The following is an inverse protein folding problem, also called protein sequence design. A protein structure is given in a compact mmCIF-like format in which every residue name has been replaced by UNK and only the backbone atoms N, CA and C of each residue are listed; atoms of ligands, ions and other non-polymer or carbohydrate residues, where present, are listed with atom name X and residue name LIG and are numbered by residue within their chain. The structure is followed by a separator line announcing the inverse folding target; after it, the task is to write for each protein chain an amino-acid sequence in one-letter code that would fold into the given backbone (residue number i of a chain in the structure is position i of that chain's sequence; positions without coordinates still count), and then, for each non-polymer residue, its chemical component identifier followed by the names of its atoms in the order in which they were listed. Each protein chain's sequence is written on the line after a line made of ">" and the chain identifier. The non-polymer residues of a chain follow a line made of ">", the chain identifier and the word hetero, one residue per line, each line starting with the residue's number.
data_IF_446646184173
#
_entry.id   IF_446646184173
#
_cell.length_a   1.000
_cell.length_b   1.000
_cell.length_c   1.000
_cell.angle_alpha   90.00
_cell.angle_beta   90.00
_cell.angle_gamma   90.00
#
_symmetry.space_group_name_H-M   'P 1'
#
loop_
_entity.id
_entity.type
_entity.pdbx_description
1 polymer ?
#
# COMPACT_ATOMS: atom_id res chain seq x y z
N UNK A 1 5.02 12.63 7.29
CA UNK A 1 6.03 12.25 6.15
C UNK A 1 6.96 11.47 6.85
N UNK A 2 7.13 10.33 5.78
CA UNK A 2 8.43 9.24 6.46
C UNK A 2 9.64 9.22 5.01
N UNK A 3 10.75 9.33 5.70
CA UNK A 3 11.85 9.10 4.81
C UNK A 3 13.17 7.93 5.01
N UNK A 4 12.78 7.50 4.27
CA UNK A 4 13.66 6.56 4.22
C UNK A 4 14.96 6.23 3.55
N UNK A 5 16.17 6.02 3.82
CA UNK A 5 17.75 6.21 3.12
C UNK A 5 18.12 4.70 3.36
N UNK A 6 18.52 4.03 2.16
CA UNK A 6 19.12 3.24 1.93
C UNK A 6 20.75 3.07 1.13
N UNK A 7 21.14 3.18 2.10
CA UNK A 7 22.89 3.34 1.51
C UNK A 7 23.24 1.60 1.49
N UNK A 8 24.13 1.52 0.41
CA UNK A 8 24.85 0.23 0.26
C UNK A 8 25.90 0.09 -0.51
N UNK A 9 27.09 -0.56 -0.18
CA UNK A 9 28.51 -0.33 -0.70
C UNK A 9 28.91 -1.76 -0.65
N UNK A 10 29.26 -1.86 -2.04
CA UNK A 10 29.61 -3.93 -2.77
C UNK A 10 30.81 -3.47 -3.28
N UNK A 11 32.02 -3.89 -2.24
CA UNK A 11 33.65 -4.10 -2.36
C UNK A 11 33.67 -4.52 -4.13
N UNK A 12 35.08 -4.18 -4.76
CA UNK A 12 35.15 -4.43 -6.04
C UNK A 12 35.85 -5.95 -5.95
N UNK A 13 35.96 -6.30 -5.34
CA UNK A 13 37.11 -7.90 -5.05
C UNK A 13 35.50 -8.41 -4.73
N UNK A 14 34.40 -8.66 -4.65
CA UNK A 14 33.12 -9.52 -4.37
C UNK A 14 32.85 -9.93 -5.53
N UNK A 15 31.98 -11.11 -5.19
CA UNK A 15 31.65 -11.64 -6.12
C UNK A 15 30.91 -11.31 -7.33
N UNK A 16 29.67 -10.40 -6.56
CA UNK A 16 28.85 -9.74 -7.12
C UNK A 16 29.43 -8.70 -7.98
N UNK A 17 30.32 -7.88 -7.85
CA UNK A 17 31.16 -6.96 -8.45
C UNK A 17 31.45 -7.68 -9.49
N UNK A 18 32.54 -8.10 -9.76
CA UNK A 18 32.86 -8.69 -10.40
C UNK A 18 32.20 -9.51 -11.67
N UNK A 19 31.12 -10.05 -11.48
CA UNK A 19 30.33 -10.90 -12.66
C UNK A 19 29.50 -9.66 -12.97
N UNK A 20 29.29 -8.15 -12.14
CA UNK A 20 28.90 -7.40 -13.13
C UNK A 20 29.14 -6.37 -13.81
N UNK A 21 30.88 -6.95 -13.44
CA UNK A 21 32.31 -6.36 -14.66
C UNK A 21 32.09 -7.25 -15.53
N UNK A 22 32.18 -8.78 -15.23
CA UNK A 22 32.02 -9.75 -16.63
C UNK A 22 30.78 -9.45 -17.28
N UNK A 23 29.51 -9.80 -16.89
CA UNK A 23 28.86 -9.32 -17.52
C UNK A 23 28.66 -7.63 -18.73
N UNK A 24 29.50 -7.03 -18.52
CA UNK A 24 29.78 -5.39 -19.01
C UNK A 24 30.87 -5.87 -20.03
N UNK A 25 31.46 -6.67 -20.39
CA UNK A 25 32.54 -6.48 -21.23
C UNK A 25 31.70 -6.85 -22.97
N UNK A 26 32.71 -5.93 -23.42
CA UNK A 26 32.65 -5.93 -24.83
C UNK A 26 33.83 -6.77 -25.47
N UNK A 27 34.99 -6.59 -25.25
CA UNK A 27 36.04 -7.32 -25.52
C UNK A 27 36.76 -8.05 -24.46
N UNK A 28 37.64 -8.51 -24.45
CA UNK A 28 38.74 -9.04 -23.21
C UNK A 28 39.09 -7.94 -22.40
N UNK A 29 39.41 -6.61 -22.90
CA UNK A 29 40.00 -5.28 -22.09
C UNK A 29 38.94 -4.89 -22.15
N UNK A 30 37.94 -4.49 -22.73
CA UNK A 30 37.04 -3.79 -22.80
C UNK A 30 35.92 -3.31 -22.07
N UNK A 31 35.49 -3.04 -20.65
CA UNK A 31 34.23 -3.09 -19.80
C UNK A 31 33.43 -1.73 -19.70
N UNK A 32 32.22 -1.87 -19.86
CA UNK A 32 30.99 -0.71 -19.39
C UNK A 32 31.46 -0.11 -18.34
N UNK A 33 31.45 -1.31 -17.41
CA UNK A 33 31.93 -0.86 -15.65
C UNK A 33 33.03 -0.69 -15.39
N UNK A 34 33.69 -0.17 -14.69
CA UNK A 34 35.43 0.73 -14.83
C UNK A 34 35.32 -0.32 -13.72
N UNK A 35 37.15 -0.45 -13.47
CA UNK A 35 37.62 -1.03 -11.93
C UNK A 35 37.10 -0.19 -11.02
N UNK A 36 36.65 -1.01 -9.49
CA UNK A 36 36.37 -0.22 -8.38
C UNK A 36 35.65 -0.70 -8.13
N UNK A 37 34.55 -0.57 -6.98
CA UNK A 37 33.24 -0.61 -6.11
C UNK A 37 31.98 -0.22 -7.03
N UNK A 38 31.09 -0.49 -6.64
CA UNK A 38 29.52 0.11 -6.38
C UNK A 38 28.95 0.74 -5.47
N UNK A 39 28.39 1.91 -5.53
CA UNK A 39 28.31 2.18 -4.10
C UNK A 39 26.55 3.24 -4.73
N UNK A 40 25.34 2.48 -4.06
CA UNK A 40 24.13 2.88 -4.51
C UNK A 40 23.51 3.96 -3.14
N UNK A 41 22.62 4.58 -3.62
CA UNK A 41 21.79 5.37 -2.52
C UNK A 41 20.67 5.02 -3.21
N UNK A 42 19.54 4.60 -2.47
CA UNK A 42 18.08 4.69 -2.46
C UNK A 42 17.34 5.65 -1.39
N UNK A 43 16.42 6.78 -1.98
CA UNK A 43 15.88 7.58 -1.08
C UNK A 43 14.77 7.30 -1.10
N UNK A 44 13.92 6.91 -0.54
CA UNK A 44 12.44 6.79 -0.62
C UNK A 44 12.11 7.80 0.63
N UNK A 45 11.09 8.72 -0.07
CA UNK A 45 9.92 9.64 1.09
C UNK A 45 8.72 9.54 0.36
N UNK A 46 7.75 9.10 1.38
CA UNK A 46 5.99 8.94 1.73
C UNK A 46 5.99 10.16 2.48
N UNK A 47 4.79 10.89 1.64
CA UNK A 47 3.98 11.92 2.55
C UNK A 47 2.64 11.64 2.21
N UNK A 48 2.14 11.47 3.68
CA UNK A 48 0.41 11.42 3.62
C UNK A 48 -0.12 12.35 4.35
N UNK A 49 -1.33 13.11 3.83
CA UNK A 49 -2.10 13.97 4.32
C UNK A 49 -3.30 13.26 4.63
N UNK A 50 -4.11 13.23 6.05
CA UNK A 50 -5.32 12.53 5.82
C UNK A 50 -6.19 13.29 6.40
N UNK A 51 -7.74 13.85 6.16
CA UNK A 51 -8.79 14.08 6.79
C UNK A 51 -9.88 13.94 6.88
N UNK A 52 -10.39 14.21 8.22
CA UNK A 52 -11.21 12.68 9.16
C UNK A 52 -12.13 13.64 9.40
N UNK A 53 -13.45 13.81 8.95
CA UNK A 53 -14.47 14.04 10.20
C UNK A 53 -15.97 12.96 10.58
N UNK A 54 -15.95 12.71 11.84
CA UNK A 54 -16.85 11.93 12.44
C UNK A 54 -17.86 12.60 13.30
N UNK A 55 -18.74 11.99 13.61
CA UNK A 55 -19.89 12.42 14.27
C UNK A 55 -20.39 11.34 15.53
N UNK A 56 -20.71 11.38 16.21
CA UNK A 56 -21.35 10.66 17.19
C UNK A 56 -22.26 11.01 17.71
N UNK A 57 -23.59 9.79 17.79
CA UNK A 57 -24.92 10.68 18.71
C UNK A 57 -25.01 9.07 19.58
N UNK A 58 -24.93 9.26 21.14
CA UNK A 58 -25.60 8.48 21.67
C UNK A 58 -26.26 8.84 22.93
N UNK A 59 -27.51 7.65 22.81
CA UNK A 59 -29.04 8.77 23.60
C UNK A 59 -29.14 7.25 24.21
N UNK A 60 -29.44 7.20 25.72
CA UNK A 60 -30.74 6.17 26.08
C UNK A 60 -31.77 6.72 26.71
N UNK A 61 -32.90 6.06 26.23
CA UNK A 61 -34.42 6.50 26.36
C UNK A 61 -34.63 5.52 27.44
N UNK A 62 -35.72 5.67 28.34
CA UNK A 62 -36.47 5.37 29.19
C UNK A 62 -35.56 4.38 30.03
N UNK A 63 -34.12 4.44 30.29
CA UNK A 63 -33.33 3.28 30.63
C UNK A 63 -32.70 2.11 30.33
N UNK A 64 -34.06 1.91 28.82
CA UNK A 64 -34.14 0.44 28.37
C UNK A 64 -33.82 0.67 27.36
N UNK A 65 -33.46 1.73 26.41
CA UNK A 65 -33.23 2.08 24.66
C UNK A 65 -31.93 2.58 24.58
N UNK A 66 -30.74 1.39 24.40
CA UNK A 66 -29.60 2.05 23.97
C UNK A 66 -29.63 2.50 22.63
N UNK A 67 -29.13 3.75 22.32
CA UNK A 67 -29.08 3.92 20.66
C UNK A 67 -27.79 4.46 20.58
N UNK A 68 -26.75 4.06 19.92
CA UNK A 68 -25.29 4.69 19.28
C UNK A 68 -25.17 4.50 17.77
N UNK A 69 -25.08 5.78 17.15
CA UNK A 69 -24.96 5.71 15.50
C UNK A 69 -23.54 6.54 15.50
N UNK A 70 -22.99 6.07 14.67
CA UNK A 70 -21.40 7.22 14.00
C UNK A 70 -21.34 7.09 12.44
N UNK A 71 -21.07 8.21 12.08
CA UNK A 71 -21.04 8.52 10.74
C UNK A 71 -20.03 9.29 10.43
N UNK A 72 -19.27 8.88 9.26
CA UNK A 72 -18.23 10.08 9.26
C UNK A 72 -17.56 9.63 7.68
N UNK A 73 -16.69 10.55 7.33
CA UNK A 73 -15.93 10.60 6.30
C UNK A 73 -14.78 10.67 6.46
N UNK A 74 -13.59 10.22 5.37
CA UNK A 74 -12.20 10.33 5.02
C UNK A 74 -11.36 10.34 3.81
N UNK A 75 -10.77 11.33 3.63
CA UNK A 75 -9.91 11.46 2.45
C UNK A 75 -8.35 11.19 2.61
N UNK A 76 -7.99 10.74 2.32
CA UNK A 76 -6.54 10.44 2.16
C UNK A 76 -5.76 10.61 1.06
N UNK A 77 -4.31 11.13 1.07
CA UNK A 77 -4.01 11.01 -0.38
C UNK A 77 -2.31 10.94 -0.08
N UNK A 78 -1.92 10.20 -0.96
CA UNK A 78 -0.27 9.51 -0.70
C UNK A 78 0.71 10.39 -1.87
N UNK A 79 1.81 10.55 -1.23
CA UNK A 79 2.79 10.87 -2.37
C UNK A 79 3.71 9.59 -2.08
N UNK A 80 4.51 9.29 -2.81
CA UNK A 80 5.52 8.17 -3.15
C UNK A 80 6.54 8.90 -4.05
N UNK A 81 7.39 8.81 -3.28
CA UNK A 81 9.04 9.42 -4.60
C UNK A 81 10.06 8.62 -4.04
N UNK A 82 10.63 7.73 -4.50
CA UNK A 82 11.71 6.77 -4.75
C UNK A 82 12.85 7.50 -5.83
N UNK A 83 13.68 8.02 -5.35
CA UNK A 83 15.26 8.09 -6.09
C UNK A 83 16.21 7.29 -5.62
N UNK A 84 16.79 6.70 -7.13
CA UNK A 84 17.76 6.22 -6.76
C UNK A 84 18.93 6.36 -7.85
N UNK A 85 20.35 6.54 -7.04
CA UNK A 85 21.67 6.79 -7.48
C UNK A 85 22.42 5.61 -7.64
N UNK A 86 23.19 5.15 -8.26
CA UNK A 86 24.21 4.39 -8.53
C UNK A 86 25.66 4.98 -9.01
N UNK A 87 26.96 4.63 -7.98
CA UNK A 87 28.18 5.14 -8.55
C UNK A 87 29.17 4.37 -8.99
N UNK A 88 29.36 3.84 -10.16
CA UNK A 88 30.29 2.32 -10.76
C UNK A 88 31.75 2.87 -10.59
N UNK A 89 32.50 1.74 -9.80
CA UNK A 89 33.95 1.85 -10.24
C UNK A 89 34.68 2.86 -8.57
N UNK A 90 33.47 2.95 -7.67
CA UNK A 90 33.49 3.77 -6.70
C UNK A 90 35.06 3.66 -5.86
N UNK A 91 35.67 4.58 -5.13
CA UNK A 91 37.02 4.02 -4.15
C UNK A 91 36.28 4.38 -2.82
N UNK A 92 36.42 3.67 -2.29
CA UNK A 92 35.87 4.15 -0.51
C UNK A 92 37.10 4.77 0.32
N UNK A 93 38.50 5.09 -0.47
CA UNK A 93 39.15 5.74 0.20
C UNK A 93 39.05 7.25 -0.12
N UNK A 94 38.99 7.63 -1.31
CA UNK A 94 38.63 8.83 -2.37
C UNK A 94 37.36 9.51 -2.38
N UNK A 95 36.14 8.22 -1.88
CA UNK A 95 34.49 8.72 -1.60
C UNK A 95 34.53 9.01 -3.44
N UNK A 96 35.23 9.04 -4.74
CA UNK A 96 35.04 9.27 -5.87
C UNK A 96 34.13 8.15 -6.28
N UNK A 97 33.60 8.27 -7.99
CA UNK A 97 33.16 7.03 -8.76
C UNK A 97 33.93 7.41 -10.30
N UNK A 98 33.71 6.68 -10.31
CA UNK A 98 34.57 6.38 -12.42
C UNK A 98 33.35 6.74 -13.34
N UNK A 99 33.43 6.94 -14.68
CA UNK A 99 32.99 7.58 -14.98
C UNK A 99 32.02 5.78 -16.08
N UNK A 100 31.10 5.06 -16.27
CA UNK A 100 30.95 4.22 -17.28
C UNK A 100 31.43 4.66 -18.82
N UNK A 101 31.80 3.34 -19.11
CA UNK A 101 31.96 3.48 -21.01
C UNK A 101 30.75 3.05 -21.60
N UNK A 102 29.70 3.93 -21.56
CA UNK A 102 28.54 3.86 -22.31
C UNK A 102 28.60 3.69 -23.76
N UNK A 103 28.37 3.13 -24.91
CA UNK A 103 28.37 3.35 -26.17
C UNK A 103 26.88 3.44 -26.83
N UNK A 104 25.91 2.93 -26.48
CA UNK A 104 24.62 2.59 -26.81
C UNK A 104 23.67 2.43 -25.92
N UNK A 105 22.29 3.05 -26.15
CA UNK A 105 21.24 3.33 -25.43
C UNK A 105 20.59 2.04 -24.60
N UNK A 106 21.29 0.62 -24.85
CA UNK A 106 20.40 -0.58 -24.27
C UNK A 106 21.63 -0.47 -22.88
N UNK A 107 23.23 -0.64 -23.44
CA UNK A 107 24.08 0.14 -21.98
C UNK A 107 23.44 1.21 -20.90
N UNK A 108 23.30 2.37 -21.45
CA UNK A 108 22.50 3.30 -20.64
C UNK A 108 21.21 2.67 -19.62
N UNK A 109 20.62 2.01 -20.29
CA UNK A 109 19.41 1.36 -19.87
C UNK A 109 19.47 0.43 -19.30
N UNK A 110 20.93 -0.52 -19.33
CA UNK A 110 21.11 -1.53 -18.35
C UNK A 110 21.73 -0.90 -17.13
N UNK A 111 22.49 0.03 -17.05
CA UNK A 111 23.51 0.56 -16.32
C UNK A 111 22.94 1.88 -15.51
N UNK A 112 21.79 1.82 -14.96
CA UNK A 112 21.35 3.43 -15.03
C UNK A 112 22.09 3.50 -13.34
N UNK A 113 22.17 5.20 -14.33
CA UNK A 113 22.79 5.78 -12.71
C UNK A 113 22.18 6.85 -11.53
N UNK A 114 20.97 6.92 -12.34
CA UNK A 114 20.17 7.68 -11.52
C UNK A 114 18.67 7.39 -12.21
N UNK A 115 17.58 6.61 -11.35
CA UNK A 115 16.05 6.54 -11.57
C UNK A 115 14.98 7.28 -10.68
N UNK A 116 14.46 7.98 -10.79
CA UNK A 116 13.06 8.68 -10.10
C UNK A 116 12.18 8.40 -10.75
N UNK A 117 11.16 8.06 -9.47
CA UNK A 117 9.52 7.69 -9.84
C UNK A 117 8.85 8.48 -8.55
N UNK A 118 7.94 8.40 -9.78
CA UNK A 118 6.97 9.40 -8.54
C UNK A 118 5.39 9.02 -8.81
N UNK A 119 4.80 8.53 -7.43
CA UNK A 119 3.88 8.02 -7.59
C UNK A 119 2.52 9.03 -7.01
N UNK A 120 1.41 8.87 -6.79
CA UNK A 120 0.44 9.61 -5.96
C UNK A 120 -0.79 8.54 -5.98
N UNK A 121 -1.50 8.26 -4.87
CA UNK A 121 -2.91 7.78 -4.48
C UNK A 121 -3.72 8.51 -3.74
N UNK A 122 -4.87 8.71 -4.32
CA UNK A 122 -5.98 9.01 -3.82
C UNK A 122 -7.16 8.43 -3.09
N UNK A 123 -7.78 8.67 -1.80
CA UNK A 123 -8.89 7.73 -1.45
C UNK A 123 -9.78 8.52 -0.70
N UNK A 124 -10.71 7.91 -0.99
CA UNK A 124 -12.65 8.57 0.06
C UNK A 124 -12.71 7.41 0.67
N UNK A 125 -13.16 7.86 1.67
CA UNK A 125 -14.32 6.53 2.51
C UNK A 125 -14.95 7.06 3.03
N UNK A 126 -16.29 6.78 2.76
CA UNK A 126 -17.56 7.01 3.79
C UNK A 126 -17.56 5.74 4.77
N UNK A 127 -18.54 6.15 5.81
CA UNK A 127 -18.79 5.11 7.14
C UNK A 127 -19.68 5.61 8.00
N UNK A 128 -20.44 4.14 8.11
CA UNK A 128 -21.69 4.30 9.28
C UNK A 128 -21.96 3.48 10.11
N UNK A 129 -21.73 3.21 11.50
CA UNK A 129 -21.82 2.20 11.90
C UNK A 129 -22.84 2.24 13.33
N UNK A 130 -23.94 1.68 13.63
CA UNK A 130 -25.21 1.67 14.16
C UNK A 130 -25.21 0.53 15.27
N UNK A 131 -25.58 0.82 16.48
CA UNK A 131 -26.32 0.11 17.43
C UNK A 131 -27.33 0.23 18.49
N UNK A 132 -28.03 -0.68 18.81
CA UNK A 132 -29.27 -0.76 19.38
C UNK A 132 -29.18 -1.75 20.32
N UNK A 133 -29.48 -1.33 21.77
CA UNK A 133 -29.57 -2.13 22.76
C UNK A 133 -30.91 -2.11 23.51
N UNK A 134 -31.47 -3.11 23.72
CA UNK A 134 -32.65 -3.32 24.18
C UNK A 134 -32.91 -4.02 25.60
N UNK A 135 -32.75 -2.79 26.85
CA UNK A 135 -32.74 -3.89 27.64
C UNK A 135 -31.33 -4.24 28.51
N UNK A 136 -30.16 -3.97 28.07
CA UNK A 136 -29.02 -4.49 28.17
C UNK A 136 -28.54 -5.91 27.91
N UNK A 137 -29.85 -6.37 27.14
CA UNK A 137 -29.72 -7.84 27.34
C UNK A 137 -29.45 -8.29 25.52
N UNK A 138 -30.03 -7.30 24.61
CA UNK A 138 -30.06 -7.44 23.25
C UNK A 138 -29.64 -6.46 22.38
N UNK A 139 -28.69 -6.92 21.96
CA UNK A 139 -27.69 -5.90 21.23
C UNK A 139 -27.93 -6.10 19.54
N UNK A 140 -28.29 -5.37 18.71
CA UNK A 140 -28.38 -5.38 17.21
C UNK A 140 -27.31 -4.22 16.26
N UNK A 141 -26.45 -4.60 16.03
CA UNK A 141 -25.52 -3.69 15.42
C UNK A 141 -25.19 -3.80 13.85
N UNK A 142 -24.85 -2.71 13.04
CA UNK A 142 -24.81 -2.65 11.70
C UNK A 142 -23.43 -1.74 11.48
N UNK A 143 -22.41 -2.12 10.19
CA UNK A 143 -21.75 -1.22 9.58
C UNK A 143 -21.45 -1.38 7.97
N UNK A 144 -21.98 -0.13 7.74
CA UNK A 144 -21.66 0.10 6.57
C UNK A 144 -20.03 1.15 5.71
N UNK A 145 -19.24 0.56 5.26
CA UNK A 145 -18.26 1.37 4.50
C UNK A 145 -18.17 1.57 3.08
N UNK A 146 -18.18 2.41 2.23
CA UNK A 146 -17.74 2.53 1.00
C UNK A 146 -16.46 3.34 0.74
N UNK A 147 -15.58 2.21 -0.11
CA UNK A 147 -14.24 3.12 -0.16
C UNK A 147 -14.03 3.54 -0.99
N UNK A 148 -13.52 4.43 -2.02
CA UNK A 148 -13.18 4.98 -3.69
C UNK A 148 -11.66 5.22 -3.08
N UNK A 149 -11.26 4.64 -4.58
CA UNK A 149 -9.62 5.23 -4.68
C UNK A 149 -9.67 5.16 -6.38
N UNK A 150 -8.49 5.78 -6.48
CA UNK A 150 -7.97 6.38 -8.43
C UNK A 150 -7.51 4.72 -8.56
N UNK A 151 -7.17 4.09 -7.44
CA UNK A 151 -6.44 2.41 -7.72
C UNK A 151 -8.00 1.83 -8.34
N UNK A 152 -9.13 2.38 -7.96
CA UNK A 152 -10.03 1.25 -9.00
C UNK A 152 -9.91 1.45 -10.00
N UNK A 153 -10.34 0.52 -11.28
CA UNK A 153 -10.24 1.04 -12.51
C UNK A 153 -11.02 1.83 -13.38
N UNK A 154 -11.03 2.28 -14.68
CA UNK A 154 -11.50 3.32 -15.44
C UNK A 154 -12.93 2.95 -15.31
N UNK A 155 -13.33 2.14 -15.13
CA UNK A 155 -15.33 1.94 -14.95
C UNK A 155 -15.69 1.92 -13.47
N UNK A 156 -16.40 3.23 -13.61
CA UNK A 156 -17.14 3.98 -12.30
C UNK A 156 -17.69 2.99 -11.73
N UNK A 157 -18.55 1.72 -12.13
CA UNK A 157 -19.33 0.75 -11.40
C UNK A 157 -18.15 0.40 -10.24
N UNK A 158 -17.10 0.25 -10.70
CA UNK A 158 -16.02 -0.45 -9.42
C UNK A 158 -15.07 0.11 -8.54
N UNK A 159 -15.21 1.43 -8.71
CA UNK A 159 -14.59 2.85 -8.07
C UNK A 159 -15.08 2.68 -6.44
N UNK A 160 -16.14 2.32 -5.99
CA UNK A 160 -16.75 1.99 -5.00
C UNK A 160 -17.02 0.87 -4.37
N UNK A 161 -16.28 0.27 -3.18
CA UNK A 161 -16.26 -0.71 -2.78
C UNK A 161 -16.83 -0.92 -1.40
N UNK A 162 -18.48 -0.93 -1.23
CA UNK A 162 -19.11 -1.63 -0.57
C UNK A 162 -19.40 -2.64 0.66
N UNK A 163 -18.44 -2.50 1.61
CA UNK A 163 -18.17 -3.00 2.84
C UNK A 163 -19.43 -3.17 3.90
N UNK A 164 -20.15 -3.92 3.90
CA UNK A 164 -20.93 -3.89 4.85
C UNK A 164 -20.79 -5.12 5.98
N UNK A 165 -21.62 -4.89 7.12
CA UNK A 165 -21.28 -6.15 8.59
C UNK A 165 -22.74 -5.81 9.37
N UNK A 166 -23.01 -7.00 9.70
CA UNK A 166 -24.57 -6.92 10.88
C UNK A 166 -24.02 -7.82 11.63
N UNK A 167 -24.56 -7.80 13.12
CA UNK A 167 -24.44 -8.24 14.36
C UNK A 167 -25.15 -8.32 15.07
N UNK A 168 -25.59 -9.28 15.77
CA UNK A 168 -26.31 -9.93 17.36
C UNK A 168 -25.65 -10.38 18.46
N UNK A 169 -26.16 -9.74 19.10
CA UNK A 169 -25.63 -10.11 20.62
C UNK A 169 -26.92 -10.81 21.53
N UNK A 170 -26.84 -11.86 22.24
CA UNK A 170 -27.43 -11.91 23.24
C UNK A 170 -26.90 -11.91 24.65
N UNK A 171 -27.05 -11.16 25.70
CA UNK A 171 -26.48 -11.27 26.87
C UNK A 171 -27.22 -11.75 27.68
N UNK A 172 -26.76 -13.59 27.71
CA UNK A 172 -27.70 -14.28 28.39
C UNK A 172 -27.55 -14.23 30.44
N UNK A 173 -26.76 -14.02 30.68
CA UNK A 173 -26.25 -13.46 31.66
C UNK A 173 -27.25 -12.92 32.56
N UNK A 174 -27.75 -11.27 31.59
CA UNK A 174 -28.71 -10.75 32.18
C UNK A 174 -30.75 -11.34 32.31
N UNK A 175 -30.85 -12.28 31.75
CA UNK A 175 -31.93 -12.65 31.81
C UNK A 175 -32.13 -13.46 33.06
N UNK A 176 -33.71 -13.05 34.27
CA UNK A 176 -33.94 -13.80 35.06
C UNK A 176 -34.09 -15.21 35.65
N UNK A 177 -33.49 -16.03 34.29
CA UNK A 177 -33.51 -17.26 34.66
C UNK A 177 -31.96 -17.75 34.73
N UNK A 178 -31.05 -17.17 33.89
CA UNK A 178 -30.13 -17.47 34.15
C UNK A 178 -29.32 -16.83 35.22
N UNK A 179 -29.62 -15.67 35.84
CA UNK A 179 -29.46 -15.10 37.44
C UNK A 179 -29.80 -15.96 38.56
N UNK A 180 -30.33 -17.12 38.71
CA UNK A 180 -30.37 -17.99 39.22
C UNK A 180 -29.26 -18.84 39.82
N UNK A 181 -28.28 -19.13 38.56
CA UNK A 181 -27.23 -19.80 39.27
C UNK A 181 -26.02 -18.87 39.18
N UNK A 182 -25.94 -18.74 40.56
CA UNK A 182 -24.82 -18.38 41.41
C UNK A 182 -23.22 -18.32 40.26
N UNK A 183 -22.94 -19.44 39.93
CA UNK A 183 -21.77 -19.68 39.01
C UNK A 183 -21.51 -19.06 37.40
N UNK A 184 -22.69 -18.39 37.21
CA UNK A 184 -22.64 -18.10 35.88
C UNK A 184 -22.29 -16.12 36.06
N UNK A 185 -21.28 -15.87 36.53
CA UNK A 185 -20.89 -14.40 36.26
C UNK A 185 -21.64 -13.41 34.86
N UNK A 186 -20.78 -14.39 33.67
CA UNK A 186 -20.94 -12.90 32.45
C UNK A 186 -21.33 -14.42 31.25
N UNK A 187 -22.20 -14.27 30.73
CA UNK A 187 -23.28 -15.41 29.28
C UNK A 187 -23.48 -14.63 28.23
N UNK A 188 -22.68 -14.28 27.13
CA UNK A 188 -23.22 -13.14 26.27
C UNK A 188 -22.66 -13.70 24.69
N UNK A 189 -24.06 -14.35 23.79
CA UNK A 189 -23.50 -15.22 22.77
C UNK A 189 -23.83 -13.98 21.03
N UNK A 190 -22.99 -13.91 20.73
CA UNK A 190 -22.51 -12.84 19.57
C UNK A 190 -22.41 -14.12 18.54
N UNK A 191 -23.10 -13.96 17.00
CA UNK A 191 -23.75 -13.56 16.02
C UNK A 191 -23.39 -12.30 14.74
N UNK A 192 -22.72 -12.23 13.99
CA UNK A 192 -21.97 -11.46 13.14
C UNK A 192 -21.69 -12.45 11.68
N UNK A 193 -22.60 -11.78 10.40
CA UNK A 193 -22.12 -11.72 9.13
C UNK A 193 -21.84 -10.45 9.02
N UNK A 194 -21.16 -10.62 7.68
CA UNK A 194 -20.16 -9.41 6.96
C UNK A 194 -19.64 -9.34 5.69
N UNK A 195 -19.00 -8.42 4.46
CA UNK A 195 -18.45 -8.87 3.42
C UNK A 195 -17.45 -7.74 3.68
N UNK A 196 -16.27 -8.33 3.56
CA UNK A 196 -15.24 -7.79 3.47
C UNK A 196 -14.45 -7.58 1.46
N UNK A 197 -14.19 -6.61 1.82
CA UNK A 197 -13.41 -6.53 0.22
C UNK A 197 -11.63 -6.46 0.53
N UNK A 198 -10.98 -6.34 -0.71
CA UNK A 198 -9.55 -6.14 -0.57
C UNK A 198 -9.11 -5.11 -2.25
N UNK A 199 -8.52 -4.07 -2.03
CA UNK A 199 -8.00 -3.58 -3.36
C UNK A 199 -6.78 -4.10 -3.67
N UNK A 200 -6.46 -4.62 -5.11
CA UNK A 200 -5.51 -5.29 -5.45
C UNK A 200 -4.42 -3.55 -5.97
N UNK A 201 -3.51 -3.71 -5.35
CA UNK A 201 -2.68 -1.98 -5.62
C UNK A 201 -1.41 -2.32 -6.73
N UNK A 202 -1.29 -3.84 -7.26
CA UNK A 202 -0.71 -4.51 -8.43
C UNK A 202 -1.02 -4.18 -9.00
N UNK A 203 -2.29 -4.54 -10.20
CA UNK A 203 -2.90 -4.06 -10.99
C UNK A 203 -3.13 -2.69 -11.26
N UNK A 204 -2.46 -2.16 -12.19
CA UNK A 204 -2.49 -0.56 -12.92
C UNK A 204 -4.22 -0.66 -13.88
N UNK A 205 -5.20 0.19 -13.46
CA UNK A 205 -6.33 0.53 -14.03
C UNK A 205 -6.04 0.78 -15.38
N UNK A 206 -4.95 1.74 -15.86
CA UNK A 206 -4.56 2.19 -17.17
C UNK A 206 -4.25 0.97 -17.78
N UNK A 207 -4.29 0.86 -19.53
CA UNK A 207 -2.98 0.33 -20.48
C UNK A 207 -1.88 0.80 -20.47
N UNK A 208 -1.03 0.31 -20.24
CA UNK A 208 0.37 0.20 -20.33
C UNK A 208 0.95 -0.16 -21.28
N UNK A 209 1.14 0.39 -22.15
CA UNK A 209 1.95 0.14 -23.30
C UNK A 209 3.26 0.50 -23.93
N UNK A 210 4.08 -0.43 -24.01
CA UNK A 210 5.24 -0.56 -24.52
C UNK A 210 5.65 -0.32 -25.90
N UNK A 211 7.17 0.53 -26.08
CA UNK A 211 6.74 0.76 -27.66
C UNK A 211 7.98 -0.68 -27.89
N UNK A 212 8.05 -1.17 -28.80
CA UNK A 212 8.77 -2.26 -28.87
C UNK A 212 9.23 -2.06 -30.43
N UNK A 213 10.36 -1.97 -30.72
CA UNK A 213 11.06 -1.91 -32.08
C UNK A 213 10.79 -3.12 -32.98
N UNK A 214 10.28 -3.78 -33.07
CA UNK A 214 10.26 -5.33 -34.00
C UNK A 214 9.01 -4.69 -35.03
N UNK A 215 9.96 -4.39 -36.20
CA UNK A 215 9.74 -4.57 -36.96
C UNK A 215 8.59 -3.36 -37.79
N UNK A 216 7.42 -3.41 -38.51
CA UNK A 216 6.61 -2.53 -39.43
C UNK A 216 5.73 -1.73 -38.48
N UNK A 217 5.57 -1.90 -37.08
CA UNK A 217 4.45 -2.13 -36.15
C UNK A 217 5.03 -1.33 -34.85
N UNK A 218 5.39 -0.25 -34.26
CA UNK A 218 5.97 0.38 -33.45
C UNK A 218 5.07 0.35 -32.18
N UNK A 219 4.12 -0.20 -32.11
CA UNK A 219 3.41 -0.71 -30.93
C UNK A 219 2.52 -1.79 -31.30
N UNK A 220 2.77 -2.35 -29.57
CA UNK A 220 1.98 -3.45 -29.21
C UNK A 220 1.44 -2.94 -27.94
N UNK A 221 -0.07 -2.86 -27.66
CA UNK A 221 -1.04 -3.18 -26.47
C UNK A 221 -0.99 -4.28 -25.68
N UNK A 222 -0.61 -4.48 -24.73
CA UNK A 222 -0.34 -5.01 -23.82
C UNK A 222 -1.61 -5.21 -22.68
N UNK A 223 -2.66 -5.93 -23.15
CA UNK A 223 -3.91 -6.01 -21.73
C UNK A 223 -3.29 -6.74 -20.56
N UNK A 224 -2.86 -6.12 -19.61
CA UNK A 224 -2.75 -6.99 -17.96
C UNK A 224 -4.17 -7.30 -17.36
#
# INVERSE_FOLDING_TARGET
>A
MCIRVREQYVGENTFNMRNIREDSSYDENQYIVPKGGMHTVNNATTSQITWKVQGEYKNTFNDIHDIQIMAGSEIRKNWYNTQFTAGYGYDPKTLTTKPLNIRNDKDAEKYKLHTKTYQENAFASFYTTGSYSFMSRYTIGGSVRMDGSDLFGVDKKYRYLPIYSISGMWRASNEPFIQRYKWIDNLAIRLSYGLQGNIDKTTSPFLVGSYDNVGLLPLSLIHI
#
